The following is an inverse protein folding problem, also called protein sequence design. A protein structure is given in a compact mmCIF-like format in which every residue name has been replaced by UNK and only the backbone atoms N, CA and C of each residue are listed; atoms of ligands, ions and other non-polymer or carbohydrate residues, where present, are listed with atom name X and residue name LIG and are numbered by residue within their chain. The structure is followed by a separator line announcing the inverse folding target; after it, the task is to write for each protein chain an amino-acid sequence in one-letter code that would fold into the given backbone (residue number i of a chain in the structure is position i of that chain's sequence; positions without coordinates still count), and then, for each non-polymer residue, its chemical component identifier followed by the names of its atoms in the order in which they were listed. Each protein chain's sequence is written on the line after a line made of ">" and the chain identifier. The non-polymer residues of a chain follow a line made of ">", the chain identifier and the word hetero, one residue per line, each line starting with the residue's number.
data_IF_035384576417
#
_entry.id   IF_035384576417
#
_cell.length_a   1.000
_cell.length_b   1.000
_cell.length_c   1.000
_cell.angle_alpha   90.00
_cell.angle_beta   90.00
_cell.angle_gamma   90.00
#
_symmetry.space_group_name_H-M   'P 1'
#
loop_
_entity.id
_entity.type
_entity.pdbx_description
1 polymer ?
#
# COMPACT_ATOMS: atom_id res chain seq x y z
N UNK A 1 36.54 -76.95 10.13
CA UNK A 1 37.33 -75.71 9.65
C UNK A 1 35.83 -74.69 8.84
N UNK A 2 35.29 -73.82 10.20
CA UNK A 2 34.22 -73.08 10.00
C UNK A 2 34.84 -71.52 8.74
N UNK A 3 34.06 -71.29 7.98
CA UNK A 3 33.91 -70.44 7.29
C UNK A 3 33.49 -68.88 7.73
N UNK A 4 33.95 -67.57 8.47
CA UNK A 4 33.40 -66.43 8.99
C UNK A 4 32.08 -66.12 7.67
N UNK A 5 30.80 -65.96 7.89
CA UNK A 5 30.02 -65.23 6.49
C UNK A 5 30.05 -63.76 7.06
N UNK A 6 30.51 -62.80 6.35
CA UNK A 6 30.16 -61.54 6.30
C UNK A 6 28.82 -61.13 5.66
N UNK A 7 28.31 -60.31 6.99
CA UNK A 7 27.13 -59.77 6.56
C UNK A 7 27.14 -58.50 6.36
N UNK A 8 26.79 -57.89 4.95
CA UNK A 8 27.36 -56.60 4.76
C UNK A 8 25.79 -56.06 4.92
N UNK A 9 25.71 -54.80 5.63
CA UNK A 9 24.68 -54.17 6.34
C UNK A 9 24.42 -53.12 5.36
N UNK A 10 23.55 -52.96 4.23
CA UNK A 10 23.22 -52.01 3.14
C UNK A 10 22.71 -50.65 3.92
N UNK A 11 23.45 -50.06 4.42
CA UNK A 11 22.70 -48.58 5.11
C UNK A 11 21.97 -47.69 3.90
N UNK A 12 20.74 -48.05 3.72
CA UNK A 12 19.91 -47.01 2.77
C UNK A 12 19.70 -45.65 3.55
N UNK A 13 20.78 -44.97 3.31
CA UNK A 13 20.42 -43.33 3.62
C UNK A 13 19.36 -42.80 2.58
N UNK A 14 18.16 -42.64 3.09
CA UNK A 14 17.28 -42.01 2.63
C UNK A 14 17.38 -40.63 2.71
N UNK A 15 18.36 -39.90 1.54
CA UNK A 15 18.28 -38.48 1.71
C UNK A 15 16.83 -38.29 1.21
N UNK A 16 15.68 -37.32 1.75
CA UNK A 16 14.78 -36.40 1.89
C UNK A 16 15.01 -35.96 1.22
N UNK A 17 15.17 -35.41 -0.33
CA UNK A 17 14.75 -34.27 -1.02
C UNK A 17 14.19 -33.45 -1.02
N UNK A 18 13.77 -32.24 0.67
CA UNK A 18 12.66 -31.43 0.27
C UNK A 18 12.83 -30.98 -0.97
N UNK A 19 12.33 -31.34 -1.92
CA UNK A 19 12.17 -30.71 -3.15
C UNK A 19 10.87 -29.44 -2.83
N UNK A 20 11.32 -28.13 -2.48
CA UNK A 20 10.84 -27.22 -2.50
C UNK A 20 9.98 -27.11 -3.58
N UNK A 21 8.97 -27.05 -3.35
CA UNK A 21 7.75 -26.61 -4.63
C UNK A 21 7.87 -24.54 -4.98
N UNK A 22 8.21 -25.37 -6.06
CA UNK A 22 8.11 -23.55 -7.14
C UNK A 22 6.89 -23.04 -6.86
N UNK A 23 6.96 -21.93 -6.97
CA UNK A 23 5.65 -21.04 -7.14
C UNK A 23 5.43 -21.41 -8.64
N UNK A 24 3.95 -21.79 -8.30
CA UNK A 24 3.40 -21.56 -9.59
C UNK A 24 2.42 -20.67 -10.18
N UNK A 25 2.80 -20.07 -11.33
CA UNK A 25 1.69 -19.12 -11.99
C UNK A 25 1.10 -19.47 -13.03
N UNK A 26 -0.08 -19.17 -12.75
CA UNK A 26 -1.04 -19.40 -14.07
C UNK A 26 -2.07 -18.66 -14.46
N UNK A 27 -1.44 -18.11 -15.85
CA UNK A 27 -2.23 -16.86 -16.93
C UNK A 27 -3.54 -17.30 -17.57
N UNK A 28 -4.13 -18.76 -17.64
CA UNK A 28 -5.50 -18.94 -18.32
C UNK A 28 -6.64 -18.33 -17.50
N UNK A 29 -6.47 -17.76 -16.39
CA UNK A 29 -7.94 -17.53 -15.66
C UNK A 29 -8.31 -16.30 -16.09
N UNK A 30 -9.74 -16.08 -16.11
CA UNK A 30 -10.46 -15.03 -16.65
C UNK A 30 -10.31 -13.66 -15.68
N UNK A 31 -10.01 -12.28 -15.53
CA UNK A 31 -10.20 -11.13 -14.48
C UNK A 31 -11.34 -11.79 -13.77
N UNK A 32 -12.41 -11.94 -14.17
CA UNK A 32 -13.92 -12.56 -13.43
C UNK A 32 -13.24 -13.52 -12.37
N UNK A 33 -12.70 -14.44 -12.68
CA UNK A 33 -12.06 -15.69 -12.10
C UNK A 33 -11.26 -15.44 -11.34
N UNK A 34 -10.21 -14.40 -11.88
CA UNK A 34 -9.03 -14.03 -10.56
C UNK A 34 -9.84 -13.31 -9.74
N UNK A 35 -10.52 -12.05 -9.44
CA UNK A 35 -10.96 -11.55 -8.15
C UNK A 35 -12.49 -12.49 -7.70
N UNK A 36 -12.71 -13.66 -8.14
CA UNK A 36 -13.53 -14.44 -7.63
C UNK A 36 -12.92 -15.03 -6.49
N UNK A 37 -11.39 -15.20 -6.57
CA UNK A 37 -10.17 -16.48 -6.11
C UNK A 37 -9.86 -15.24 -5.03
N UNK A 38 -9.88 -13.66 -5.25
CA UNK A 38 -9.35 -13.53 -4.38
C UNK A 38 -10.30 -12.64 -3.05
N UNK A 39 -11.52 -12.82 -3.64
CA UNK A 39 -12.72 -12.83 -2.45
C UNK A 39 -12.65 -13.90 -1.21
N UNK A 40 -12.95 -13.56 -0.31
CA UNK A 40 -13.04 -14.84 0.65
C UNK A 40 -14.52 -15.03 1.35
N UNK A 41 -14.58 -15.82 1.82
CA UNK A 41 -15.92 -16.66 2.20
C UNK A 41 -16.71 -15.91 3.00
N UNK A 42 -16.05 -14.89 3.33
CA UNK A 42 -17.04 -13.83 4.25
C UNK A 42 -17.22 -12.38 3.71
N UNK A 43 -18.58 -12.28 3.61
CA UNK A 43 -19.14 -10.66 3.49
C UNK A 43 -19.24 -9.85 2.57
N UNK A 44 -18.59 -10.56 1.64
CA UNK A 44 -18.64 -9.34 0.11
C UNK A 44 -19.22 -10.74 -0.86
N UNK A 45 -19.88 -9.43 -1.76
CA UNK A 45 -20.25 -9.80 -3.01
C UNK A 45 -19.87 -8.99 -4.12
N UNK A 46 -18.90 -9.56 -5.41
CA UNK A 46 -18.34 -8.63 -5.85
C UNK A 46 -19.58 -8.97 -7.85
N UNK A 47 -19.23 -7.64 -8.42
CA UNK A 47 -19.57 -7.98 -9.80
C UNK A 47 -18.89 -6.33 -10.76
N UNK A 48 -19.64 -6.60 -11.88
CA UNK A 48 -19.24 -5.60 -13.61
C UNK A 48 -17.44 -5.15 -12.91
N UNK A 49 -16.88 -6.71 -13.09
CA UNK A 49 -15.54 -6.79 -13.28
C UNK A 49 -14.79 -6.83 -14.10
N UNK A 50 -13.63 -5.55 -14.71
CA UNK A 50 -12.98 -5.55 -15.74
C UNK A 50 -11.78 -5.54 -15.27
N UNK A 51 -10.67 -5.69 -16.68
CA UNK A 51 -9.05 -5.81 -16.21
C UNK A 51 -8.64 -4.41 -17.85
N UNK A 52 -8.13 -3.96 -17.66
CA UNK A 52 -6.67 -3.75 -18.49
C UNK A 52 -5.79 -3.88 -18.32
N UNK A 53 -4.97 -3.41 -19.11
CA UNK A 53 -3.36 -3.88 -19.10
C UNK A 53 -3.20 -5.00 -20.05
N UNK A 54 -1.55 -5.58 -19.81
CA UNK A 54 -1.36 -6.90 -20.84
C UNK A 54 -1.49 -8.36 -20.19
N UNK A 55 -2.22 -8.98 -21.24
CA UNK A 55 -2.23 -10.64 -20.52
C UNK A 55 -1.33 -11.20 -19.67
N UNK A 56 -0.22 -10.88 -20.32
CA UNK A 56 1.22 -11.89 -19.21
C UNK A 56 1.20 -10.20 -17.77
N UNK A 57 0.70 -9.39 -17.87
CA UNK A 57 1.30 -8.47 -16.25
C UNK A 57 0.32 -9.34 -15.33
N UNK A 58 -0.50 -10.12 -15.45
CA UNK A 58 -1.37 -10.50 -14.28
C UNK A 58 -1.73 -12.07 -14.49
N UNK A 59 -2.26 -12.89 -12.93
CA UNK A 59 -2.35 -13.98 -13.01
C UNK A 59 -2.75 -14.51 -11.95
N UNK A 60 -2.77 -15.88 -11.56
CA UNK A 60 -2.76 -16.46 -10.72
C UNK A 60 -1.46 -16.61 -9.74
N UNK A 61 -0.90 -17.01 -8.37
CA UNK A 61 0.56 -17.59 -8.12
C UNK A 61 -0.33 -18.87 -6.80
N UNK A 62 0.97 -19.62 -6.78
CA UNK A 62 0.51 -20.91 -5.45
C UNK A 62 1.75 -21.28 -5.20
N UNK A 63 1.79 -21.92 -3.90
CA UNK A 63 3.23 -22.37 -3.40
C UNK A 63 4.26 -21.35 -2.90
N UNK A 64 3.76 -19.86 -2.66
CA UNK A 64 4.51 -19.27 -2.14
C UNK A 64 4.60 -18.77 -0.95
N UNK A 65 4.04 -19.01 0.03
CA UNK A 65 3.85 -19.06 1.70
C UNK A 65 5.49 -18.86 2.27
N UNK A 66 6.32 -19.69 1.89
CA UNK A 66 7.82 -19.22 2.28
C UNK A 66 8.67 -18.19 2.30
N UNK A 67 7.81 -17.51 0.91
CA UNK A 67 8.38 -16.32 0.26
C UNK A 67 8.01 -15.33 0.49
N UNK A 68 6.78 -15.18 0.33
CA UNK A 68 6.09 -13.99 0.40
C UNK A 68 5.48 -14.08 2.11
N UNK A 69 4.79 -14.87 2.48
CA UNK A 69 3.86 -15.42 3.87
C UNK A 69 2.84 -15.44 3.21
N UNK A 70 2.45 -15.33 2.37
CA UNK A 70 1.17 -15.57 1.56
C UNK A 70 1.26 -16.64 0.57
N UNK A 71 0.66 -17.93 0.46
CA UNK A 71 0.28 -19.42 -0.04
C UNK A 71 -0.04 -18.83 -1.36
N UNK A 72 -0.83 -18.40 -1.89
CA UNK A 72 -1.43 -18.06 -2.85
C UNK A 72 -2.48 -16.49 -3.75
N UNK A 73 -2.23 -16.33 -4.56
CA UNK A 73 -3.34 -14.94 -4.62
C UNK A 73 -3.06 -14.55 -6.50
N UNK A 74 -3.56 -13.37 -6.24
CA UNK A 74 -3.39 -12.47 -7.81
C UNK A 74 -2.06 -11.85 -7.85
N UNK A 75 -1.35 -11.59 -8.90
CA UNK A 75 -0.22 -11.05 -9.09
C UNK A 75 -0.72 -10.22 -10.51
N UNK A 76 -0.39 -8.86 -9.88
CA UNK A 76 -0.38 -7.94 -11.25
C UNK A 76 1.12 -7.04 -11.32
N UNK A 77 1.53 -7.20 -12.05
CA UNK A 77 3.28 -6.85 -12.50
C UNK A 77 3.03 -5.24 -13.74
N UNK A 78 3.70 -4.81 -13.60
CA UNK A 78 4.07 -3.91 -14.63
C UNK A 78 4.56 -4.60 -15.90
N UNK A 79 5.41 -5.68 -15.54
CA UNK A 79 6.31 -6.56 -16.50
C UNK A 79 5.53 -7.92 -16.68
N UNK A 80 6.19 -8.80 -17.28
CA UNK A 80 5.92 -10.14 -17.16
C UNK A 80 5.97 -10.84 -15.68
N UNK A 81 4.91 -11.54 -15.60
CA UNK A 81 4.52 -11.83 -14.27
C UNK A 81 5.34 -13.37 -14.19
N UNK A 82 5.67 -13.85 -15.51
CA UNK A 82 7.04 -15.42 -15.27
C UNK A 82 7.87 -14.73 -15.00
N UNK A 83 8.85 -13.25 -14.98
CA UNK A 83 10.09 -12.56 -14.50
C UNK A 83 9.98 -12.54 -12.99
N UNK A 84 8.68 -12.46 -12.07
CA UNK A 84 8.89 -11.89 -10.89
C UNK A 84 8.80 -13.01 -10.43
N UNK A 85 9.16 -14.55 -10.58
CA UNK A 85 9.49 -15.41 -9.61
C UNK A 85 10.59 -15.66 -10.67
N UNK A 86 11.55 -16.52 -9.35
CA UNK A 86 12.68 -17.02 -9.48
C UNK A 86 14.14 -16.65 -9.02
N UNK A 87 15.35 -16.73 -8.86
CA UNK A 87 16.72 -16.75 -8.73
C UNK A 87 16.86 -14.90 -9.08
N UNK A 88 17.22 -14.02 -8.24
CA UNK A 88 17.57 -13.09 -8.45
C UNK A 88 19.15 -13.16 -8.50
N UNK A 89 19.23 -13.24 -9.83
CA UNK A 89 20.57 -13.50 -10.71
C UNK A 89 20.90 -12.38 -11.61
N UNK A 90 19.95 -11.76 -11.93
CA UNK A 90 19.93 -10.68 -12.60
C UNK A 90 19.83 -9.31 -12.02
N UNK A 91 21.06 -8.24 -12.56
CA UNK A 91 20.61 -6.93 -11.91
C UNK A 91 18.89 -5.89 -12.24
N UNK A 92 18.68 -6.69 -13.18
CA UNK A 92 17.36 -6.00 -14.33
C UNK A 92 16.83 -7.33 -15.02
N UNK A 93 15.24 -7.52 -14.50
CA UNK A 93 14.41 -8.37 -15.45
C UNK A 93 13.62 -7.39 -16.21
N UNK A 94 13.41 -6.48 -17.05
CA UNK A 94 12.90 -5.76 -18.07
C UNK A 94 11.75 -6.65 -18.89
N UNK A 95 10.68 -6.93 -18.66
CA UNK A 95 9.69 -7.16 -19.32
C UNK A 95 9.01 -5.99 -20.22
N UNK A 96 9.72 -5.73 -21.50
CA UNK A 96 8.58 -4.59 -22.29
C UNK A 96 7.83 -5.15 -23.00
N UNK A 97 6.66 -4.84 -22.11
CA UNK A 97 5.15 -5.09 -22.72
C UNK A 97 4.89 -4.28 -23.93
N UNK A 98 5.20 -2.92 -23.82
CA UNK A 98 5.16 -2.17 -25.33
C UNK A 98 6.02 -2.53 -25.99
N UNK A 99 6.03 -3.35 -27.11
CA UNK A 99 6.54 -3.38 -28.04
C UNK A 99 7.13 -1.98 -28.43
N UNK A 100 8.67 -1.99 -28.28
CA UNK A 100 9.42 -0.67 -28.65
C UNK A 100 9.29 0.43 -30.14
N UNK A 101 8.50 -0.54 -30.85
CA UNK A 101 8.00 -0.15 -32.43
C UNK A 101 6.68 -0.02 -32.37
N UNK A 102 6.16 -0.07 -30.99
CA UNK A 102 4.66 0.29 -31.22
C UNK A 102 4.46 1.86 -31.87
N UNK A 103 3.84 2.21 -32.05
CA UNK A 103 3.20 4.05 -32.62
C UNK A 103 2.71 4.61 -31.64
N UNK A 104 1.97 3.45 -30.95
CA UNK A 104 1.40 4.55 -29.36
C UNK A 104 1.95 3.27 -28.37
N UNK A 105 2.57 4.57 -27.55
CA UNK A 105 2.58 3.88 -26.26
C UNK A 105 1.12 3.86 -24.97
N UNK A 106 1.31 2.60 -24.72
CA UNK A 106 -0.02 2.59 -23.23
C UNK A 106 -0.18 3.79 -22.79
N UNK A 107 -1.53 3.85 -22.60
CA UNK A 107 -2.09 4.94 -21.78
C UNK A 107 -1.64 4.86 -20.67
N UNK A 108 -1.10 5.98 -20.07
CA UNK A 108 -0.91 5.97 -18.15
C UNK A 108 -2.37 5.58 -17.80
N UNK A 109 -2.09 5.55 -16.48
CA UNK A 109 -3.65 5.94 -15.45
C UNK A 109 -3.65 6.78 -14.47
N UNK A 110 -4.77 7.36 -14.75
CA UNK A 110 -4.46 9.39 -14.15
C UNK A 110 -4.45 9.05 -12.42
N UNK A 111 -4.62 8.17 -11.73
CA UNK A 111 -4.77 8.18 -10.51
C UNK A 111 -3.36 7.53 -10.22
N UNK A 112 -2.59 6.39 -10.88
CA UNK A 112 -1.31 6.19 -10.33
C UNK A 112 -0.70 7.66 -11.20
N UNK A 113 -0.42 8.43 -11.62
CA UNK A 113 0.00 9.62 -12.41
C UNK A 113 -0.27 10.86 -11.37
N UNK A 114 -1.38 10.99 -10.70
CA UNK A 114 -2.03 12.03 -9.46
C UNK A 114 -1.20 11.08 -7.94
N UNK A 115 -1.16 10.03 -7.76
CA UNK A 115 -0.37 9.79 -6.83
C UNK A 115 1.05 9.61 -6.90
N UNK A 116 1.74 9.37 -7.65
CA UNK A 116 3.40 9.73 -8.25
C UNK A 116 3.58 10.93 -8.80
N UNK A 117 2.70 11.92 -8.44
CA UNK A 117 3.00 13.20 -9.48
C UNK A 117 3.77 12.81 -10.93
N UNK A 118 3.59 11.68 -11.47
CA UNK A 118 4.78 11.08 -12.69
C UNK A 118 3.62 11.02 -14.04
N UNK A 119 4.11 10.59 -15.01
CA UNK A 119 3.40 9.96 -15.99
C UNK A 119 3.61 8.27 -15.89
N UNK A 120 2.63 7.36 -15.79
CA UNK A 120 2.70 6.26 -16.01
C UNK A 120 2.50 4.95 -16.93
N UNK A 121 3.34 4.36 -17.06
CA UNK A 121 3.40 3.68 -17.96
C UNK A 121 3.04 1.83 -17.81
N UNK A 122 3.00 1.08 -19.23
CA UNK A 122 2.91 -0.73 -18.65
C UNK A 122 1.53 -0.93 -17.75
N UNK A 123 0.23 -0.05 -17.26
CA UNK A 123 -0.06 -0.02 -16.34
C UNK A 123 -1.08 -1.59 -16.35
N UNK A 124 -1.03 -1.97 -15.08
CA UNK A 124 -2.44 -3.15 -15.09
C UNK A 124 -3.63 -2.97 -14.08
N UNK A 125 -4.51 -2.90 -14.56
CA UNK A 125 -5.72 -2.35 -13.69
C UNK A 125 -7.02 -3.12 -13.94
N UNK A 126 -7.20 -3.86 -12.38
CA UNK A 126 -8.50 -4.70 -12.28
C UNK A 126 -9.20 -3.07 -11.68
N UNK A 127 -10.70 -3.36 -11.98
CA UNK A 127 -11.79 -2.42 -11.75
C UNK A 127 -13.31 -3.24 -11.51
N UNK A 128 -13.70 -3.31 -10.36
CA UNK A 128 -14.85 -3.97 -9.94
C UNK A 128 -16.14 -3.25 -9.06
N UNK A 129 -16.97 -3.48 -9.00
CA UNK A 129 -17.62 -2.97 -7.71
C UNK A 129 -18.41 -4.31 -6.58
N UNK A 130 -18.32 -3.80 -5.29
CA UNK A 130 -18.54 -4.73 -4.72
C UNK A 130 -19.87 -4.27 -3.50
N UNK A 131 -20.46 -4.95 -2.53
CA UNK A 131 -21.83 -4.70 -1.83
C UNK A 131 -20.71 -5.44 -0.54
N UNK A 132 -20.10 -4.88 0.47
CA UNK A 132 -19.95 -5.61 1.70
C UNK A 132 -20.97 -5.55 2.58
N UNK A 133 -20.77 -6.76 3.88
CA UNK A 133 -22.03 -7.13 4.77
C UNK A 133 -21.58 -6.89 5.69
N UNK A 134 -20.56 -6.01 6.04
CA UNK A 134 -20.27 -5.62 7.42
C UNK A 134 -19.49 -4.23 7.16
N UNK A 135 -19.19 -3.35 8.24
CA UNK A 135 -18.71 -2.21 8.06
C UNK A 135 -17.08 -1.86 7.81
N UNK A 136 -16.38 -2.85 7.77
CA UNK A 136 -15.00 -2.86 7.06
C UNK A 136 -14.35 -3.93 6.16
N UNK A 137 -13.81 -3.60 5.08
CA UNK A 137 -13.41 -4.59 4.08
C UNK A 137 -11.51 -4.16 4.90
N UNK A 138 -11.14 -5.42 4.25
CA UNK A 138 -9.76 -5.56 4.61
C UNK A 138 -9.29 -6.61 3.39
N UNK A 139 -8.34 -6.75 2.94
CA UNK A 139 -7.42 -7.76 2.34
C UNK A 139 -6.20 -8.01 2.26
N UNK A 140 -5.17 -8.53 2.14
CA UNK A 140 -3.65 -8.81 2.35
C UNK A 140 -3.09 -8.78 1.14
N UNK A 141 -1.28 -7.76 1.33
CA UNK A 141 -0.85 -7.64 -0.16
C UNK A 141 0.79 -7.72 0.13
N UNK A 142 1.40 -8.08 -0.70
CA UNK A 142 2.87 -7.56 -0.70
C UNK A 142 3.27 -6.79 -2.11
N UNK A 143 4.21 -6.02 -1.71
CA UNK A 143 4.27 -5.22 -2.99
C UNK A 143 5.85 -5.53 -2.91
N UNK A 144 6.11 -5.55 -4.54
CA UNK A 144 8.02 -5.59 -4.78
C UNK A 144 8.52 -5.14 -5.91
N UNK A 145 9.47 -4.56 -5.80
CA UNK A 145 10.17 -3.86 -6.75
C UNK A 145 11.75 -4.12 -7.33
N UNK A 146 11.79 -4.29 -8.50
CA UNK A 146 13.40 -4.13 -8.93
C UNK A 146 14.26 -2.77 -8.77
N UNK A 147 13.35 -1.85 -8.80
CA UNK A 147 13.88 -0.13 -8.73
C UNK A 147 14.92 0.12 -7.11
N UNK A 148 14.65 -0.78 -6.30
CA UNK A 148 15.16 -0.88 -4.92
C UNK A 148 16.71 -1.23 -4.71
N UNK A 149 17.40 -0.97 -4.51
CA UNK A 149 17.32 0.58 -3.67
C UNK A 149 17.93 1.89 -4.65
N UNK A 150 18.41 1.02 -5.91
CA UNK A 150 19.17 2.42 -6.33
C UNK A 150 18.51 3.44 -7.01
N UNK A 151 16.93 3.46 -7.30
CA UNK A 151 15.95 4.65 -7.50
C UNK A 151 14.97 5.32 -6.54
N UNK A 152 15.37 4.60 -5.21
CA UNK A 152 14.51 5.51 -4.10
C UNK A 152 15.36 6.48 -3.91
N UNK A 153 14.23 7.67 -3.90
CA UNK A 153 14.51 8.59 -3.92
C UNK A 153 14.48 9.90 -5.66
N UNK A 154 14.13 9.05 -6.55
CA UNK A 154 14.67 9.42 -7.30
C UNK A 154 13.32 9.63 -8.37
N UNK A 155 13.14 10.27 -9.74
CA UNK A 155 12.02 10.48 -10.30
C UNK A 155 10.87 9.22 -10.97
N UNK A 156 12.03 7.63 -10.86
CA UNK A 156 11.37 7.11 -11.02
C UNK A 156 10.91 6.25 -9.89
N UNK A 157 9.37 6.05 -9.62
CA UNK A 157 8.94 5.63 -8.54
C UNK A 157 7.65 4.40 -9.03
N UNK A 158 7.65 3.67 -9.25
CA UNK A 158 6.72 2.46 -9.38
C UNK A 158 5.91 2.82 -8.10
N UNK A 159 4.30 2.53 -8.40
CA UNK A 159 3.39 2.89 -7.66
C UNK A 159 2.56 2.06 -8.16
N UNK A 160 1.62 1.46 -7.29
CA UNK A 160 -0.10 1.13 -6.95
C UNK A 160 -0.83 1.14 -6.12
N UNK A 161 -2.37 1.20 -6.34
CA UNK A 161 -3.27 1.97 -5.38
C UNK A 161 -4.44 1.35 -5.15
N UNK A 162 -4.80 0.98 -4.42
CA UNK A 162 -6.14 0.40 -4.55
C UNK A 162 -7.28 1.59 -3.73
N UNK A 163 -7.84 2.21 -4.82
CA UNK A 163 -9.02 3.39 -4.75
C UNK A 163 -10.29 2.70 -4.60
N UNK A 164 -10.67 2.85 -3.52
CA UNK A 164 -12.00 2.36 -2.74
C UNK A 164 -12.92 3.77 -3.31
N UNK A 165 -13.98 3.56 -3.69
CA UNK A 165 -15.23 4.81 -3.88
C UNK A 165 -16.31 4.45 -4.20
N UNK A 166 -17.37 5.04 -2.96
CA UNK A 166 -18.87 4.52 -2.80
C UNK A 166 -19.20 5.74 -1.67
N UNK A 167 -19.84 5.02 -0.78
CA UNK A 167 -20.62 5.51 0.19
C UNK A 167 -19.86 6.02 1.34
N UNK A 168 -19.57 7.30 1.47
CA UNK A 168 -19.05 8.40 2.65
C UNK A 168 -17.35 7.97 1.99
N UNK A 169 -17.19 7.38 0.98
CA UNK A 169 -15.83 6.69 0.69
C UNK A 169 -15.48 7.98 -0.52
N UNK A 170 -14.31 8.81 -0.90
CA UNK A 170 -14.94 9.43 -2.04
C UNK A 170 -13.16 9.06 -2.63
N UNK A 171 -12.95 8.22 -3.42
CA UNK A 171 -11.57 7.95 -4.20
C UNK A 171 -10.73 7.75 -2.99
N UNK A 172 -10.34 6.89 -1.94
CA UNK A 172 -9.35 7.05 -1.56
C UNK A 172 -8.59 5.75 -1.17
N UNK A 173 -7.16 6.15 -1.85
CA UNK A 173 -6.26 4.98 -1.48
C UNK A 173 -6.37 4.20 -0.77
N UNK A 174 -6.32 3.13 -0.40
CA UNK A 174 -6.18 2.12 0.92
C UNK A 174 -5.03 1.27 0.80
N UNK A 175 -3.87 1.53 -0.21
CA UNK A 175 -2.83 0.99 -0.63
C UNK A 175 -1.60 2.18 -0.05
N UNK A 176 -1.75 2.06 1.82
CA UNK A 176 -0.98 2.99 1.97
C UNK A 176 -0.12 2.09 3.51
N UNK A 177 1.03 2.67 3.84
CA UNK A 177 1.88 2.43 4.87
C UNK A 177 1.22 2.49 6.23
N UNK A 178 0.89 1.04 7.42
CA UNK A 178 0.10 1.08 8.28
C UNK A 178 0.13 1.80 9.09
N UNK A 179 -1.16 2.31 9.70
CA UNK A 179 -1.46 3.72 10.66
C UNK A 179 -0.77 5.21 9.72
N UNK A 180 -0.93 5.15 8.15
CA UNK A 180 -0.49 6.09 7.95
C UNK A 180 -1.70 6.43 6.68
N UNK A 181 -1.55 7.55 5.99
CA UNK A 181 -2.41 7.89 4.64
C UNK A 181 -1.14 8.09 3.60
N UNK A 182 0.12 7.31 4.08
CA UNK A 182 1.35 7.62 2.94
C UNK A 182 1.31 6.57 2.03
N UNK A 183 1.15 6.50 0.47
CA UNK A 183 0.58 5.45 -0.40
C UNK A 183 2.04 5.06 -0.45
N UNK A 184 1.98 3.47 -0.63
CA UNK A 184 3.12 2.32 -0.94
C UNK A 184 3.75 2.38 -2.08
N UNK A 185 5.03 3.24 -1.88
CA UNK A 185 6.04 3.14 -3.15
C UNK A 185 7.39 3.26 -2.89
N UNK A 186 7.83 2.75 -3.68
CA UNK A 186 9.22 2.69 -3.48
C UNK A 186 10.39 4.03 -2.73
N UNK A 187 9.51 5.29 -3.11
CA UNK A 187 9.81 5.95 -2.25
C UNK A 187 10.08 6.34 -0.87
N UNK A 188 8.37 5.41 -0.39
CA UNK A 188 8.02 5.95 0.96
C UNK A 188 8.19 4.67 1.81
N UNK A 189 8.17 3.20 1.62
CA UNK A 189 8.44 1.98 2.05
C UNK A 189 10.33 1.41 1.45
N UNK A 190 11.07 1.81 2.25
CA UNK A 190 12.63 1.61 1.94
C UNK A 190 13.79 1.34 3.02
N UNK A 191 14.92 0.99 3.15
CA UNK A 191 15.62 0.62 4.06
C UNK A 191 15.72 1.85 4.99
N UNK A 192 15.34 3.33 4.71
CA UNK A 192 15.57 4.19 5.26
C UNK A 192 13.95 4.71 6.00
N UNK A 193 13.11 4.67 5.60
CA UNK A 193 11.94 5.10 5.38
C UNK A 193 10.97 3.99 5.65
N UNK A 194 9.90 3.37 6.68
CA UNK A 194 9.26 2.50 7.01
C UNK A 194 10.05 1.19 6.93
N UNK A 195 11.18 0.89 7.33
CA UNK A 195 12.12 -0.27 7.16
C UNK A 195 11.62 -1.54 7.98
N UNK A 196 10.36 -1.53 8.58
CA UNK A 196 9.99 -2.69 9.81
C UNK A 196 8.91 -3.76 8.74
N UNK A 197 8.55 -2.70 7.40
CA UNK A 197 7.57 -3.35 6.68
C UNK A 197 8.85 -3.68 5.09
N UNK A 198 9.88 -3.55 5.06
CA UNK A 198 10.77 -3.25 3.99
C UNK A 198 11.84 -4.53 4.34
N UNK A 199 11.87 -5.52 2.98
CA UNK A 199 12.74 -6.63 3.29
C UNK A 199 13.73 -6.21 2.07
N UNK A 200 14.86 -5.97 1.93
CA UNK A 200 16.02 -6.28 1.19
C UNK A 200 16.05 -7.61 0.78
N UNK A 201 16.03 -7.38 -0.18
CA UNK A 201 16.86 -9.11 -1.44
C UNK A 201 17.47 -8.48 -2.18
N UNK A 202 18.17 -7.65 -2.79
CA UNK A 202 19.10 -6.95 -3.20
C UNK A 202 20.32 -8.21 -3.05
N UNK A 203 20.59 -9.20 -4.20
CA UNK A 203 21.55 -10.38 -4.05
C UNK A 203 23.12 -9.79 -5.00
N UNK A 204 23.18 -8.89 -5.20
CA UNK A 204 24.27 -8.13 -5.22
C UNK A 204 25.02 -7.32 -4.49
N UNK A 205 24.73 -6.62 -3.84
CA UNK A 205 24.84 -6.66 -2.17
C UNK A 205 25.41 -7.61 -0.94
N UNK A 206 25.17 -8.42 -1.14
CA UNK A 206 25.35 -9.52 -0.27
C UNK A 206 26.62 -10.50 -0.57
N UNK A 207 26.79 -10.62 -1.77
CA UNK A 207 27.63 -11.93 -2.65
C UNK A 207 28.58 -11.36 -3.04
N UNK A 208 30.13 -11.61 -2.84
CA UNK A 208 30.83 -11.26 -3.24
C UNK A 208 31.11 -11.54 -4.82
N UNK A 209 29.89 -12.32 -5.28
CA UNK A 209 30.10 -12.24 -6.94
C UNK A 209 30.32 -11.14 -7.89
N UNK A 210 30.21 -10.17 -7.31
CA UNK A 210 30.46 -8.59 -8.13
C UNK A 210 31.93 -8.78 -9.04
N UNK A 211 33.23 -9.72 -8.30
CA UNK A 211 33.95 -9.95 -8.51
C UNK A 211 34.49 -10.94 -9.93
N UNK A 212 33.54 -11.74 -10.48
CA UNK A 212 33.54 -12.23 -11.74
C UNK A 212 32.86 -11.88 -12.57
N UNK A 213 31.92 -11.04 -12.47
CA UNK A 213 30.93 -10.61 -14.05
C UNK A 213 31.84 -9.38 -14.78
N UNK A 214 32.62 -9.90 -15.96
CA UNK A 214 33.35 -8.97 -16.65
C UNK A 214 32.43 -7.25 -16.43
N UNK A 215 32.99 -6.00 -16.03
CA UNK A 215 32.17 -5.02 -16.47
C UNK A 215 32.16 -4.64 -17.60
N UNK A 216 30.91 -4.80 -18.26
CA UNK A 216 30.43 -4.46 -19.50
C UNK A 216 30.59 -2.85 -19.31
N UNK A 217 31.40 -2.36 -19.90
CA UNK A 217 31.79 -0.87 -19.62
C UNK A 217 30.16 -0.10 -20.22
N UNK A 218 29.09 0.37 -19.46
CA UNK A 218 27.97 1.12 -19.39
C UNK A 218 27.86 2.18 -20.74
N UNK A 219 28.09 2.44 -21.73
CA UNK A 219 27.68 4.00 -22.15
C UNK A 219 27.34 4.56 -21.21
N UNK A 220 27.75 5.59 -20.98
CA UNK A 220 27.40 6.89 -19.83
C UNK A 220 26.10 7.50 -21.25
N UNK A 221 25.01 8.04 -21.12
CA UNK A 221 24.32 8.69 -21.47
C UNK A 221 24.85 9.95 -21.61
N UNK A 222 25.09 10.67 -22.67
CA UNK A 222 25.55 12.17 -22.73
C UNK A 222 24.22 12.94 -22.83
N UNK A 223 24.43 13.54 -21.58
CA UNK A 223 23.67 15.08 -21.67
C UNK A 223 23.50 15.06 -20.16
N UNK A 224 24.40 15.78 -19.27
CA UNK A 224 24.17 16.21 -18.14
C UNK A 224 23.01 17.63 -18.56
N UNK A 225 21.59 17.24 -18.56
CA UNK A 225 20.97 18.95 -18.01
C UNK A 225 20.82 18.58 -15.97
N UNK A 226 21.89 19.69 -15.28
CA UNK A 226 21.46 19.91 -14.00
C UNK A 226 20.17 19.67 -13.72
N UNK A 227 19.62 18.96 -12.76
CA UNK A 227 18.52 18.61 -11.87
C UNK A 227 19.02 19.34 -10.57
N UNK A 228 18.11 20.40 -10.45
CA UNK A 228 18.45 20.96 -9.08
C UNK A 228 17.66 20.16 -7.55
N UNK A 229 18.00 18.61 -7.77
CA UNK A 229 17.47 18.16 -6.83
C UNK A 229 18.26 17.86 -5.69
N UNK A 230 18.33 18.63 -4.62
CA UNK A 230 18.80 18.76 -3.49
C UNK A 230 18.66 17.46 -2.27
N UNK A 231 19.94 16.42 -2.21
CA UNK A 231 20.00 15.17 -1.72
C UNK A 231 19.83 15.37 -0.33
N UNK A 232 18.96 15.22 0.44
CA UNK A 232 18.33 15.17 1.97
C UNK A 232 19.63 14.67 2.70
N UNK A 233 20.30 15.25 3.21
CA UNK A 233 21.25 14.49 4.26
C UNK A 233 21.15 14.02 5.37
N UNK A 234 20.78 12.49 5.21
CA UNK A 234 19.93 11.56 6.08
C UNK A 234 21.61 10.74 6.97
N UNK A 235 21.55 11.33 7.85
CA UNK A 235 22.78 10.85 9.10
C UNK A 235 22.48 8.98 9.05
N UNK A 236 23.23 8.14 8.29
CA UNK A 236 23.18 6.39 8.70
C UNK A 236 22.97 6.28 10.09
N UNK A 237 21.88 5.55 10.40
CA UNK A 237 21.51 4.67 11.32
C UNK A 237 22.24 3.21 10.96
N UNK A 238 23.05 2.98 11.89
CA UNK A 238 23.95 1.44 11.62
C UNK A 238 22.80 0.37 12.32
N UNK A 239 21.52 0.60 11.35
CA UNK A 239 20.73 -0.85 11.57
C UNK A 239 21.67 -2.34 11.52
N UNK A 240 21.78 -3.38 12.63
CA UNK A 240 22.07 -3.94 12.16
C UNK A 240 21.84 -4.76 11.39
N UNK A 241 22.21 -5.59 10.44
CA UNK A 241 22.29 -6.37 8.99
C UNK A 241 21.56 -6.91 9.01
N UNK A 242 20.02 -7.31 9.01
CA UNK A 242 19.09 -8.54 9.11
C UNK A 242 19.93 -9.40 7.69
N UNK A 243 20.10 -10.87 8.07
CA UNK A 243 20.67 -11.64 7.39
C UNK A 243 19.58 -12.16 6.28
N UNK A 244 19.68 -11.89 5.14
CA UNK A 244 18.59 -12.54 3.82
C UNK A 244 18.32 -13.69 4.17
N UNK A 245 17.37 -13.69 4.25
CA UNK A 245 16.11 -15.27 3.95
C UNK A 245 16.21 -16.00 2.48
N UNK A 246 17.35 -16.81 2.64
CA UNK A 246 17.82 -17.75 1.40
C UNK A 246 16.68 -18.20 0.43
N UNK A 247 15.86 -18.54 1.03
CA UNK A 247 14.03 -18.52 0.16
C UNK A 247 13.72 -17.31 -0.70
N UNK A 248 13.89 -16.72 -0.12
CA UNK A 248 13.57 -15.11 -0.62
C UNK A 248 14.57 -15.00 -1.75
N UNK A 249 15.74 -14.58 -1.78
CA UNK A 249 16.81 -14.71 -2.48
C UNK A 249 16.50 -15.41 -4.14
N UNK A 250 16.35 -17.00 -3.52
CA UNK A 250 16.50 -17.80 -4.82
C UNK A 250 15.27 -18.35 -5.62
N UNK A 251 13.78 -17.44 -5.15
CA UNK A 251 12.81 -17.61 -5.34
C UNK A 251 11.48 -16.52 -5.95
N UNK A 252 12.27 -15.20 -5.74
CA UNK A 252 12.03 -14.16 -6.15
C UNK A 252 12.58 -12.89 -6.59
N UNK A 253 12.79 -12.37 -7.90
CA UNK A 253 13.49 -11.51 -8.79
C UNK A 253 13.11 -10.28 -8.04
N UNK A 254 12.79 -9.78 -7.50
CA UNK A 254 12.38 -8.20 -7.36
C UNK A 254 13.67 -8.03 -5.91
N UNK A 255 14.53 -6.85 -6.27
CA UNK A 255 15.45 -6.53 -5.52
C UNK A 255 14.96 -5.86 -3.84
N UNK A 256 14.03 -5.52 -3.48
CA UNK A 256 13.37 -5.56 -2.63
C UNK A 256 11.69 -5.50 -2.56
N UNK A 257 10.81 -5.95 -1.52
CA UNK A 257 9.50 -6.46 -1.08
C UNK A 257 9.19 -5.94 0.16
N UNK A 258 8.17 -5.95 0.54
CA UNK A 258 7.16 -5.61 1.91
C UNK A 258 6.91 -6.44 2.10
N UNK A 259 6.92 -7.02 3.54
CA UNK A 259 6.56 -8.03 4.00
C UNK A 259 5.34 -7.71 4.14
N UNK A 260 4.09 -8.87 4.51
CA UNK A 260 2.63 -8.98 3.99
C UNK A 260 1.97 -7.55 5.04
N UNK A 261 0.96 -6.97 4.43
CA UNK A 261 0.72 -5.76 4.56
C UNK A 261 -0.79 -6.01 4.48
N UNK A 262 -1.70 -5.39 5.17
CA UNK A 262 -3.01 -5.31 5.07
C UNK A 262 -3.57 -4.13 4.51
N UNK A 263 -4.39 -3.55 3.51
CA UNK A 263 -5.37 -2.38 3.01
C UNK A 263 -6.84 -3.06 3.74
N UNK A 264 -7.52 -1.68 4.30
CA UNK A 264 -8.32 -2.03 5.01
C UNK A 264 -8.89 -0.11 5.00
N UNK A 265 -10.30 0.22 4.50
CA UNK A 265 -11.18 0.97 5.27
C UNK A 265 -12.54 0.41 5.45
N UNK A 266 -12.97 1.29 6.12
CA UNK A 266 -14.53 1.52 6.94
C UNK A 266 -15.54 1.81 5.80
N UNK A 267 -16.35 1.07 5.73
CA UNK A 267 -17.47 1.32 4.83
C UNK A 267 -18.81 1.04 5.58
N UNK A 268 -19.94 1.43 4.50
CA UNK A 268 -21.27 1.35 5.15
C UNK A 268 -21.74 -0.15 4.34
N UNK A 269 -22.23 -1.22 5.45
CA UNK A 269 -22.73 -1.91 4.89
C UNK A 269 -23.74 -1.97 4.13
N UNK A 270 -24.08 -3.25 3.06
CA UNK A 270 -25.10 -3.21 1.81
C UNK A 270 -24.94 -1.87 1.45
N UNK A 271 -24.20 -1.37 0.63
CA UNK A 271 -23.68 0.17 0.15
C UNK A 271 -22.78 -0.49 -1.15
N UNK A 272 -23.17 -0.12 -2.93
CA UNK A 272 -22.33 -0.52 -3.19
C UNK A 272 -21.39 0.36 -3.70
N UNK A 273 -20.04 0.05 -3.67
CA UNK A 273 -18.83 0.40 -3.78
C UNK A 273 -18.34 -0.13 -5.16
N UNK A 274 -17.33 1.04 -5.69
CA UNK A 274 -16.53 0.48 -6.65
C UNK A 274 -14.83 0.25 -6.08
N UNK A 275 -14.22 -0.65 -6.37
CA UNK A 275 -12.98 -0.40 -6.63
C UNK A 275 -12.01 -0.31 -7.02
N UNK A 276 -10.76 -0.06 -7.71
CA UNK A 276 -9.83 0.17 -8.17
C UNK A 276 -8.57 -0.51 -7.85
N UNK A 277 -7.77 -1.48 -8.59
CA UNK A 277 -6.49 -1.97 -8.41
C UNK A 277 -5.83 -1.89 -9.41
N UNK A 278 -4.49 -1.02 -9.32
CA UNK A 278 -3.64 -0.71 -10.43
C UNK A 278 -2.18 -0.36 -9.52
N UNK A 279 -1.23 -0.77 -10.76
CA UNK A 279 0.13 -0.68 -10.78
C UNK A 279 0.30 -0.38 -11.76
N UNK A 280 1.47 0.55 -11.95
CA UNK A 280 2.21 1.13 -13.16
C UNK A 280 3.61 1.56 -12.86
N UNK A 281 4.12 1.43 -14.09
CA UNK A 281 5.74 1.89 -14.10
C UNK A 281 5.48 3.70 -14.19
N UNK A 282 6.84 4.49 -13.50
CA UNK A 282 6.79 5.93 -13.47
C UNK A 282 7.77 6.05 -13.85
N UNK A 283 8.35 6.77 -15.33
CA UNK A 283 8.94 7.82 -15.56
C UNK A 283 9.89 7.15 -16.88
N UNK A 284 10.04 5.61 -17.02
CA UNK A 284 10.36 4.91 -17.97
C UNK A 284 9.55 3.53 -18.14
N UNK A 285 10.07 2.58 -18.92
CA UNK A 285 9.01 1.20 -18.56
C UNK A 285 10.06 0.28 -18.61
N UNK A 286 11.52 0.45 -17.47
CA UNK A 286 12.42 -0.54 -17.42
C UNK A 286 12.28 -0.53 -16.01
N UNK A 287 12.51 -1.72 -14.95
CA UNK A 287 13.06 -2.70 -13.95
C UNK A 287 11.41 -2.68 -13.26
N UNK A 288 10.82 -3.63 -13.69
CA UNK A 288 9.71 -4.33 -13.35
C UNK A 288 9.21 -4.38 -11.48
N UNK A 289 7.90 -3.82 -11.27
CA UNK A 289 7.22 -3.92 -10.26
C UNK A 289 6.17 -4.91 -9.82
N UNK A 290 5.74 -5.39 -8.93
CA UNK A 290 4.49 -6.31 -8.51
C UNK A 290 3.79 -6.20 -7.54
N UNK A 291 2.67 -6.36 -7.52
CA UNK A 291 1.71 -6.01 -6.24
C UNK A 291 1.24 -7.42 -6.34
N UNK A 292 0.87 -8.57 -4.91
CA UNK A 292 0.66 -10.27 -4.28
C UNK A 292 -0.68 -9.76 -3.75
N UNK A 293 -1.51 -10.09 -4.01
CA UNK A 293 -2.77 -9.74 -3.18
C UNK A 293 -3.46 -11.43 -3.15
N UNK A 294 -3.50 -11.80 -1.58
CA UNK A 294 -3.32 -12.78 -1.49
C UNK A 294 -5.00 -13.57 -1.46
N UNK A 295 -5.16 -14.57 -1.70
CA UNK A 295 -6.38 -15.53 -2.30
C UNK A 295 -7.33 -15.63 -0.87
N UNK A 296 -8.67 -15.41 -1.38
CA UNK A 296 -9.46 -15.17 0.25
C UNK A 296 -9.68 -14.27 1.04
N UNK A 297 -8.53 -13.47 0.94
CA UNK A 297 -8.33 -12.09 1.72
C UNK A 297 -9.40 -10.98 2.08
N UNK A 298 -9.78 -10.90 0.61
CA UNK A 298 -11.02 -9.96 0.57
C UNK A 298 -12.27 -10.05 0.77
N UNK A 299 -12.30 -9.32 2.32
CA UNK A 299 -13.42 -9.85 3.18
C UNK A 299 -13.87 -8.47 3.83
N UNK A 300 -15.22 -8.53 4.21
CA UNK A 300 -16.28 -8.10 5.60
C UNK A 300 -16.19 -8.29 6.74
N UNK A 301 -15.90 -7.37 7.12
CA UNK A 301 -15.29 -7.46 8.86
C UNK A 301 -15.77 -6.92 9.90
N UNK A 302 -16.74 -7.06 10.61
CA UNK A 302 -17.61 -6.48 11.50
C UNK A 302 -16.05 -6.42 12.59
N UNK A 303 -16.27 -4.03 12.91
CA UNK A 303 -15.29 -4.03 13.82
C UNK A 303 -16.58 -3.46 14.76
N UNK A 304 -16.67 -3.94 16.81
CA UNK A 304 -17.07 -4.14 17.21
C UNK A 304 -16.79 -2.23 17.79
N UNK A 305 -15.98 -2.06 17.67
CA UNK A 305 -16.00 -0.30 17.98
C UNK A 305 -16.78 0.65 17.18
N UNK A 306 -17.57 0.25 16.17
CA UNK A 306 -18.65 1.25 15.52
C UNK A 306 -19.72 0.56 16.53
N UNK A 307 -20.87 1.60 16.05
CA UNK A 307 -22.29 1.48 17.03
C UNK A 307 -23.29 0.40 15.84
N UNK A 308 -23.75 -0.15 16.43
CA UNK A 308 -24.98 -0.65 15.48
C UNK A 308 -25.26 -1.37 14.49
N UNK A 309 -24.89 -3.11 14.36
CA UNK A 309 -25.10 -3.65 13.33
C UNK A 309 -25.99 -4.47 13.47
N UNK A 310 -27.04 -4.83 14.48
CA UNK A 310 -28.05 -6.25 14.74
C UNK A 310 -28.87 -5.85 13.71
N UNK A 311 -29.56 -5.08 12.93
CA UNK A 311 -30.16 -4.72 11.93
C UNK A 311 -29.93 -5.49 10.52
N UNK A 312 -28.51 -5.37 10.23
CA UNK A 312 -27.92 -6.06 8.83
C UNK A 312 -28.73 -7.07 8.54
N UNK A 313 -28.23 -8.12 9.27
CA UNK A 313 -28.37 -9.45 8.71
C UNK A 313 -29.51 -9.75 8.61
N UNK A 314 -30.81 -9.15 8.50
CA UNK A 314 -32.07 -9.91 7.85
C UNK A 314 -32.49 -9.26 6.59
N UNK A 315 -31.40 -8.25 6.43
CA UNK A 315 -31.23 -7.62 4.95
C UNK A 315 -30.58 -8.39 3.62
N UNK A 316 -29.52 -8.84 4.04
CA UNK A 316 -29.08 -9.80 3.59
C UNK A 316 -29.60 -11.18 2.26
N UNK A 317 -30.55 -11.35 3.20
CA UNK A 317 -31.52 -12.69 2.31
C UNK A 317 -32.86 -11.46 1.80
N UNK A 318 -33.12 -10.33 1.88
CA UNK A 318 -34.04 -9.27 0.89
C UNK A 318 -33.43 -8.34 -0.30
N UNK A 319 -32.23 -8.53 -0.55
CA UNK A 319 -31.09 -8.19 -1.73
C UNK A 319 -30.97 -8.45 -2.53
N UNK A 320 -31.59 -8.45 -3.90
CA UNK A 320 -30.94 -9.05 -5.17
C UNK A 320 -29.84 -8.05 -5.49
N UNK A 321 -28.65 -8.67 -5.51
CA UNK A 321 -27.38 -8.30 -5.62
C UNK A 321 -27.15 -7.71 -7.59
N UNK A 322 -27.69 -8.87 -8.13
CA UNK A 322 -27.39 -8.21 -9.59
C UNK A 322 -28.56 -6.87 -9.93
N UNK A 323 -29.31 -6.75 -9.39
CA UNK A 323 -29.95 -5.85 -10.16
C UNK A 323 -29.33 -4.47 -9.33
N UNK A 324 -28.60 -4.43 -7.71
CA UNK A 324 -28.08 -3.55 -7.41
C UNK A 324 -26.88 -3.16 -8.14
N UNK A 325 -26.18 -4.32 -8.85
CA UNK A 325 -24.47 -4.36 -9.73
C UNK A 325 -25.20 -3.70 -11.36
N UNK A 326 -26.32 -3.82 -11.40
CA UNK A 326 -27.18 -3.31 -12.81
C UNK A 326 -27.65 -2.02 -12.43
N UNK A 327 -27.60 -1.23 -11.49
CA UNK A 327 -27.97 -0.24 -11.47
C UNK A 327 -29.70 0.11 -11.12
N UNK A 328 -30.31 -1.01 -11.24
CA UNK A 328 -31.57 -1.06 -11.42
C UNK A 328 -32.33 -0.99 -9.63
N UNK A 329 -33.12 -0.32 -9.46
CA UNK A 329 -33.72 0.06 -8.07
C UNK A 329 -32.78 -0.72 -6.40
N UNK A 330 -32.14 0.12 -6.24
CA UNK A 330 -31.56 -0.08 -5.00
C UNK A 330 -32.63 0.62 -3.47
N UNK A 331 -33.23 -1.06 -3.28
CA UNK A 331 -34.21 -0.44 -2.17
C UNK A 331 -33.72 1.01 -1.44
N UNK A 332 -34.64 2.06 -1.05
CA UNK A 332 -34.64 2.98 -0.10
C UNK A 332 -33.72 2.95 1.16
N UNK A 333 -32.72 3.04 1.38
CA UNK A 333 -31.74 2.90 2.65
C UNK A 333 -32.34 3.91 3.74
N UNK A 334 -32.85 5.39 3.14
CA UNK A 334 -32.79 6.57 3.37
C UNK A 334 -33.17 6.70 4.93
N UNK A 335 -34.69 5.24 5.25
CA UNK A 335 -35.08 5.83 6.32
C UNK A 335 -34.20 4.80 7.41
N UNK A 336 -33.27 3.93 6.91
CA UNK A 336 -32.45 3.32 7.68
C UNK A 336 -31.20 3.76 8.01
N UNK A 337 -30.46 4.86 7.33
CA UNK A 337 -29.60 5.77 7.42
C UNK A 337 -30.07 6.84 8.41
N UNK A 338 -31.06 7.43 8.56
CA UNK A 338 -31.81 8.75 9.13
C UNK A 338 -31.39 8.05 10.90
N UNK A 339 -31.94 6.80 11.53
CA UNK A 339 -31.93 6.47 12.80
C UNK A 339 -30.34 6.27 12.64
N UNK A 340 -29.31 6.10 11.97
CA UNK A 340 -28.11 5.67 12.41
C UNK A 340 -27.42 7.31 12.18
N UNK A 341 -27.92 7.78 11.52
CA UNK A 341 -27.16 9.46 11.48
C UNK A 341 -27.39 9.91 13.14
N UNK A 342 -28.97 9.60 13.99
CA UNK A 342 -29.09 10.13 15.07
C UNK A 342 -28.20 9.57 16.29
N UNK A 343 -27.53 8.62 15.79
CA UNK A 343 -26.27 7.81 16.80
C UNK A 343 -24.94 8.61 16.55
N UNK A 344 -24.91 8.85 15.70
CA UNK A 344 -23.73 9.74 15.44
C UNK A 344 -23.31 11.01 15.73
N UNK A 345 -23.95 11.63 16.22
CA UNK A 345 -23.76 12.65 17.09
C UNK A 345 -22.95 12.82 18.15
N UNK A 346 -22.51 11.95 18.57
CA UNK A 346 -21.31 11.58 19.96
C UNK A 346 -20.22 11.58 18.93
N UNK A 347 -20.14 12.15 17.74
CA UNK A 347 -18.65 12.08 17.25
C UNK A 347 -17.72 13.31 18.04
N UNK A 348 -16.78 13.16 18.90
CA UNK A 348 -15.84 13.50 18.81
C UNK A 348 -15.28 15.08 18.10
N UNK A 349 -15.73 15.75 17.47
CA UNK A 349 -15.74 17.11 16.95
C UNK A 349 -14.12 17.34 17.82
N UNK A 350 -12.88 16.69 16.63
CA UNK A 350 -11.82 17.03 17.27
C UNK A 350 -11.57 18.24 16.57
N UNK A 351 -11.56 19.61 17.50
CA UNK A 351 -11.29 20.63 16.46
C UNK A 351 -9.93 20.61 15.89
N UNK A 352 -9.70 21.21 14.99
CA UNK A 352 -7.87 21.90 14.09
C UNK A 352 -7.44 22.44 15.33
N UNK A 353 -6.24 21.79 15.56
CA UNK A 353 -4.84 22.50 16.05
C UNK A 353 -4.45 23.99 15.36
N UNK A 354 -4.87 24.90 15.51
CA UNK A 354 -4.42 25.95 14.83
C UNK A 354 -2.92 26.75 15.55
N UNK A 355 -2.17 27.18 14.93
CA UNK A 355 -0.76 27.53 14.91
C UNK A 355 -0.26 29.38 14.62
N UNK A 356 0.34 29.62 14.89
CA UNK A 356 0.97 30.78 14.85
C UNK A 356 1.76 30.93 13.47
N UNK A 357 1.77 31.75 12.84
CA UNK A 357 2.64 32.29 11.86
C UNK A 357 4.51 31.48 11.84
N UNK A 358 4.83 30.76 10.58
CA UNK A 358 6.22 30.51 11.50
C UNK A 358 6.35 29.52 12.92
N UNK A 359 5.10 29.08 13.20
CA UNK A 359 5.62 28.64 14.45
C UNK A 359 4.95 26.91 14.35
N UNK A 360 5.41 25.69 14.86
CA UNK A 360 4.81 24.80 15.24
C UNK A 360 4.97 24.36 16.64
N UNK A 361 5.00 25.89 17.55
CA UNK A 361 5.06 25.03 18.94
C UNK A 361 3.18 24.79 19.06
N UNK A 362 2.13 24.23 20.18
CA UNK A 362 1.25 24.49 20.47
C UNK A 362 0.83 25.49 20.96
N UNK A 363 0.15 25.92 21.10
CA UNK A 363 -0.97 27.28 21.68
C UNK A 363 -1.33 26.76 22.95
N UNK A 364 -0.92 27.08 23.89
CA UNK A 364 -2.25 27.08 25.21
C UNK A 364 -3.51 26.81 24.88
N UNK A 365 -4.08 27.70 24.02
CA UNK A 365 -5.72 27.28 23.66
C UNK A 365 -5.65 25.85 23.19
N UNK A 366 -5.18 25.18 22.64
CA UNK A 366 -4.90 23.72 22.25
C UNK A 366 -4.87 23.05 22.84
N UNK A 367 -4.41 23.18 24.27
CA UNK A 367 -4.11 21.78 24.98
C UNK A 367 -4.90 21.33 25.52
N UNK A 368 -6.11 22.13 25.86
CA UNK A 368 -7.39 21.47 26.71
C UNK A 368 -7.99 20.05 25.64
N UNK A 369 -8.19 20.91 24.26
CA UNK A 369 -8.39 19.78 23.19
C UNK A 369 -7.89 18.83 23.06
N UNK A 370 -6.71 18.57 22.82
CA UNK A 370 -5.71 17.45 22.85
C UNK A 370 -5.96 17.12 24.57
N UNK A 371 -5.33 17.66 25.39
CA UNK A 371 -5.86 16.48 26.63
C UNK A 371 -7.48 15.66 26.85
N UNK A 372 -8.19 16.36 26.00
CA UNK A 372 -9.53 16.15 26.06
C UNK A 372 -9.51 14.03 24.87
N UNK A 373 -9.01 15.06 23.65
CA UNK A 373 -8.22 13.66 22.73
C UNK A 373 -7.22 12.65 23.45
N UNK A 374 -6.32 12.53 24.36
CA UNK A 374 -5.67 11.91 24.79
C UNK A 374 -6.92 10.83 25.67
N UNK A 375 -7.71 11.80 27.09
CA UNK A 375 -8.44 11.16 27.89
C UNK A 375 -9.62 10.17 27.06
N UNK A 376 -9.83 10.14 25.75
CA UNK A 376 -10.32 9.60 24.90
C UNK A 376 -9.98 8.75 24.37
N UNK A 377 -8.82 8.37 23.61
CA UNK A 377 -7.45 7.56 23.38
C UNK A 377 -7.45 6.82 23.90
N UNK A 378 -7.28 7.15 25.35
CA UNK A 378 -6.97 6.21 26.64
C UNK A 378 -8.13 5.18 27.14
N UNK A 379 -9.70 5.97 26.81
CA UNK A 379 -10.47 5.08 27.21
C UNK A 379 -10.64 3.93 25.98
N UNK A 380 -10.20 4.40 25.14
CA UNK A 380 -10.79 3.27 23.34
C UNK A 380 -9.47 3.21 22.88
N UNK A 381 -8.78 2.16 23.92
CA UNK A 381 -7.15 1.70 23.24
C UNK A 381 -7.22 0.94 21.81
N UNK A 382 -8.31 0.43 20.73
CA UNK A 382 -8.53 0.64 19.66
C UNK A 382 -8.45 1.87 18.86
N UNK A 383 -8.46 2.92 19.26
CA UNK A 383 -8.25 4.24 18.22
C UNK A 383 -7.34 4.16 17.35
N UNK A 384 -7.06 4.73 16.78
CA UNK A 384 -6.46 6.03 15.92
C UNK A 384 -6.37 6.89 15.53
N UNK A 385 -5.16 7.84 15.34
CA UNK A 385 -5.39 9.06 15.37
C UNK A 385 -4.12 9.37 13.92
N UNK A 386 -5.01 9.92 13.38
CA UNK A 386 -4.06 10.54 12.19
C UNK A 386 -3.75 12.41 12.44
N UNK A 387 -2.58 12.66 12.04
CA UNK A 387 -2.61 13.92 11.99
C UNK A 387 -1.99 14.98 10.86
N UNK A 388 -2.40 15.67 10.39
CA UNK A 388 -2.14 16.12 9.16
C UNK A 388 -2.02 17.28 9.13
N UNK A 389 -0.39 17.97 8.59
CA UNK A 389 -0.40 19.64 9.44
C UNK A 389 -0.27 19.94 7.93
N UNK A 390 -0.32 21.49 8.54
CA UNK A 390 -1.14 22.36 7.01
C UNK A 390 -0.22 23.73 7.42
N UNK A 391 -0.03 24.42 6.02
CA UNK A 391 0.43 25.85 6.28
C UNK A 391 -0.48 26.91 5.66
N UNK A 392 -0.09 28.08 5.91
CA UNK A 392 -0.80 29.38 4.85
C UNK A 392 0.30 28.95 3.45
N UNK A 393 0.05 29.93 2.87
CA UNK A 393 1.08 30.13 1.56
C UNK A 393 2.21 30.95 1.44
N UNK A 394 2.68 31.64 2.32
CA UNK A 394 3.66 32.40 2.64
C UNK A 394 5.29 31.27 3.21
N UNK A 395 5.98 32.13 2.09
CA UNK A 395 6.92 31.07 2.16
C UNK A 395 7.18 30.24 1.28
N UNK A 396 8.84 29.80 0.92
CA UNK A 396 8.78 28.55 -0.33
C UNK A 396 8.54 27.46 -0.09
N UNK A 397 7.82 26.44 -1.00
CA UNK A 397 7.21 25.22 -0.66
C UNK A 397 7.96 23.92 -0.05
N UNK A 398 9.63 23.82 -0.08
CA UNK A 398 10.08 23.32 0.92
C UNK A 398 10.08 23.49 2.44
N UNK A 399 10.07 25.12 2.36
CA UNK A 399 9.86 25.64 4.01
C UNK A 399 8.63 25.00 4.21
N UNK A 400 7.54 25.51 3.93
CA UNK A 400 6.14 25.16 4.35
C UNK A 400 5.71 23.43 4.46
N UNK A 401 6.61 22.73 3.96
CA UNK A 401 6.30 21.13 3.87
C UNK A 401 7.51 20.81 4.71
N UNK A 402 8.32 21.13 5.31
CA UNK A 402 9.25 20.84 7.06
C UNK A 402 8.36 21.81 7.67
N UNK A 403 7.35 22.93 7.97
CA UNK A 403 6.90 23.33 9.07
C UNK A 403 5.58 22.52 9.18
N UNK A 404 5.12 21.90 8.28
CA UNK A 404 3.79 21.19 8.42
C UNK A 404 3.85 20.17 8.90
N UNK A 405 5.40 19.01 8.50
CA UNK A 405 5.37 18.26 9.16
C UNK A 405 5.70 18.27 10.95
N UNK A 406 6.76 19.35 11.04
CA UNK A 406 7.04 19.81 12.28
C UNK A 406 5.36 19.89 13.14
N UNK A 407 4.50 20.43 12.66
CA UNK A 407 3.67 20.45 13.21
C UNK A 407 2.49 19.65 13.79
N UNK A 408 2.32 18.48 12.76
CA UNK A 408 1.84 17.29 13.39
C UNK A 408 2.55 16.35 14.09
N UNK A 409 4.69 16.42 13.92
CA UNK A 409 5.43 16.13 15.16
C UNK A 409 5.18 16.29 16.18
N UNK A 410 5.16 17.95 16.62
CA UNK A 410 4.45 18.71 18.10
C UNK A 410 3.14 17.77 18.73
N UNK A 411 2.10 17.88 17.36
CA UNK A 411 1.04 17.67 18.05
C UNK A 411 1.19 15.37 18.69
N UNK A 412 1.44 14.93 17.98
CA UNK A 412 2.27 13.44 17.87
C UNK A 412 3.08 13.58 19.64
N UNK A 413 4.22 14.06 19.83
CA UNK A 413 4.84 14.00 20.83
C UNK A 413 4.25 14.19 22.18
N UNK A 414 3.18 15.51 21.98
CA UNK A 414 2.27 16.11 23.14
C UNK A 414 1.60 14.70 23.14
N UNK A 415 0.79 14.03 22.56
CA UNK A 415 0.39 12.70 22.39
C UNK A 415 0.91 11.53 23.15
N UNK A 416 1.94 11.29 22.80
CA UNK A 416 3.35 10.15 23.12
C UNK A 416 3.63 10.50 24.58
N UNK A 417 3.88 12.30 24.61
CA UNK A 417 3.86 12.40 26.53
C UNK A 417 3.30 11.92 27.06
N UNK A 418 1.92 11.95 27.06
CA UNK A 418 0.62 12.03 27.55
C UNK A 418 0.17 10.22 27.68
N UNK A 419 1.09 9.51 27.21
CA UNK A 419 1.11 8.21 27.24
C UNK A 419 0.40 7.06 25.56
N UNK A 420 -0.09 7.91 24.76
CA UNK A 420 -0.35 7.59 23.73
C UNK A 420 0.55 6.38 23.37
N UNK A 421 0.54 5.40 22.47
CA UNK A 421 1.15 4.65 21.71
C UNK A 421 1.38 5.34 20.46
N UNK A 422 2.75 5.14 20.43
CA UNK A 422 3.48 6.11 19.01
C UNK A 422 2.85 5.34 17.51
N UNK A 423 2.82 3.66 17.42
CA UNK A 423 2.16 3.40 16.92
C UNK A 423 0.46 3.36 16.83
N UNK A 424 0.32 3.71 17.32
CA UNK A 424 -1.46 4.05 17.35
C UNK A 424 -1.61 5.55 16.37
N UNK A 425 -0.62 6.26 16.28
CA UNK A 425 -0.74 7.70 15.36
C UNK A 425 0.43 7.72 14.39
N UNK A 426 -0.85 8.08 13.48
CA UNK A 426 0.52 8.83 12.08
C UNK A 426 0.67 10.30 11.83
N UNK A 427 0.87 10.73 11.16
CA UNK A 427 1.54 11.95 10.84
C UNK A 427 1.96 12.42 8.97
N UNK A 428 1.06 13.09 8.99
CA UNK A 428 1.67 13.71 7.61
C UNK A 428 1.90 15.32 7.20
N UNK A 429 2.35 16.17 6.03
CA UNK A 429 2.30 17.46 6.29
C UNK A 429 1.99 17.55 4.66
N UNK A 430 1.24 18.49 4.26
CA UNK A 430 0.81 18.93 3.02
C UNK A 430 1.21 20.39 2.65
N UNK A 431 2.02 21.11 3.37
CA UNK A 431 2.10 22.77 3.23
C UNK A 431 1.15 23.38 3.45
N UNK A 432 0.78 23.80 2.26
CA UNK A 432 -0.20 24.85 1.73
C UNK A 432 -0.76 24.40 0.80
N UNK A 433 -1.03 23.19 0.28
CA UNK A 433 -1.81 22.63 -0.46
C UNK A 433 -3.27 22.33 0.34
N UNK A 434 -4.27 21.94 -0.37
CA UNK A 434 -5.39 21.96 0.62
C UNK A 434 -5.96 23.01 1.62
N UNK A 435 -6.27 24.20 0.97
CA UNK A 435 -6.54 25.46 2.25
C UNK A 435 -8.25 25.73 2.47
N UNK A 436 -7.89 25.37 3.79
CA UNK A 436 -9.66 25.89 4.03
C UNK A 436 -10.23 27.15 3.97
N UNK A 437 -9.38 28.14 4.17
CA UNK A 437 -9.92 29.48 3.78
C UNK A 437 -8.74 30.16 3.04
N UNK A 438 -9.26 31.39 2.77
CA UNK A 438 -8.50 32.49 1.83
C UNK A 438 -7.23 32.84 1.84
N UNK A 439 -6.54 32.50 1.52
CA UNK A 439 -4.91 32.93 1.87
C UNK A 439 -4.57 34.43 1.86
N UNK A 440 -5.17 34.88 1.13
CA UNK A 440 -5.36 36.26 0.75
C UNK A 440 -5.61 37.42 2.36
N UNK A 441 -6.44 36.89 2.89
CA UNK A 441 -6.40 37.44 4.43
C UNK A 441 -5.96 36.91 5.68
N UNK A 442 -5.26 37.44 6.87
CA UNK A 442 -4.54 36.84 7.83
C UNK A 442 -5.58 35.85 8.30
N UNK A 443 -7.10 36.38 8.52
CA UNK A 443 -7.80 35.00 9.35
C UNK A 443 -7.85 33.84 8.47
N UNK A 444 -7.98 34.26 7.13
CA UNK A 444 -8.02 32.64 5.83
C UNK A 444 -6.26 32.40 6.34
N UNK A 445 -5.40 32.93 6.44
CA UNK A 445 -4.10 32.21 6.90
C UNK A 445 -3.81 31.40 8.21
N UNK A 446 -4.21 32.30 9.35
CA UNK A 446 -4.85 32.05 10.73
C UNK A 446 -5.37 30.36 10.64
N UNK A 447 -6.35 30.33 9.77
CA UNK A 447 -7.50 29.11 9.62
C UNK A 447 -6.20 27.76 8.88
N UNK A 448 -6.00 28.59 7.61
CA UNK A 448 -5.00 26.98 7.42
C UNK A 448 -4.07 26.91 7.58
N UNK A 449 -3.01 27.26 9.32
CA UNK A 449 -2.11 27.15 9.98
C UNK A 449 -1.94 26.06 10.66
N UNK A 450 -2.97 24.67 10.55
CA UNK A 450 -3.52 24.04 11.20
C UNK A 450 -3.28 22.24 11.21
N UNK A 451 -3.38 21.89 12.34
CA UNK A 451 -2.92 20.29 12.18
C UNK A 451 -4.56 19.80 12.71
N UNK A 452 -4.92 18.91 11.49
CA UNK A 452 -6.21 18.29 11.44
C UNK A 452 -6.09 16.65 12.06
N UNK A 453 -7.06 16.41 12.96
CA UNK A 453 -6.78 15.15 13.50
C UNK A 453 -7.97 14.41 13.12
#
# INVERSE_FOLDING_TARGET
>A
MKSPGYYFTLLFVIISTCAFSQVQLDTSFSAEQLIHKMVGPQGIVVGNISVTGLHKGFGFFSNAENILGIDSGIILSTGNIYNAFGANTLPYQTGYFSDPKAKKKPKGDKDLNRISHGSSGDCVVFEFDFIPFDNKIAFNYVFGSEEYPEYVGSKYNDVFAFIVNGDKVRRVNIATIPGTNIPVSINTLNQKLSNIYYIDNDFFKNVELKKTIPSQKQKKPATKKKSNYIKPDFKENKAKKKKLNPEIVNNIQYDGLTGVMTASCYVTPYKKYHIKIAIGDIGDLAYDSGVMIEAGSFISLKDPSQPKFKEYADLRDKINFDSVFAGKNVPNYQSLQDSLDEAEQERFAVTNINFNSASYTIPDTSVSNLTALVGYMLRHPEMRCELTGYTDNVGSKKYNQNLSENRANAVLNFLIEKGIESNKISIAGYNFEDPVADNRSEEGRAANRRVEI
#
